data_IF_867800450606
#
_entry.id   IF_867800450606
#
_cell.length_a   1.000
_cell.length_b   1.000
_cell.length_c   1.000
_cell.angle_alpha   90.00
_cell.angle_beta   90.00
_cell.angle_gamma   90.00
#
_symmetry.space_group_name_H-M   'P 1'
#
loop_
_entity.id
_entity.type
_entity.pdbx_description
1 polymer ?
#
# COMPACT_ATOMS: atom_id res chain seq x y z
N UNK A 1 2.14 15.74 -10.65
CA UNK A 1 1.44 16.15 -9.55
C UNK A 1 2.06 15.23 -8.25
N UNK A 2 1.77 16.39 -7.12
CA UNK A 2 2.15 16.06 -5.94
C UNK A 2 1.42 15.15 -5.15
N UNK A 3 2.24 14.16 -4.40
CA UNK A 3 1.41 13.22 -3.46
C UNK A 3 0.25 14.38 -2.62
N UNK A 4 -0.48 12.88 -2.39
CA UNK A 4 -1.82 13.34 -1.39
C UNK A 4 -1.31 14.09 -0.20
N UNK A 5 -1.77 15.72 0.27
CA UNK A 5 -1.73 16.06 1.95
C UNK A 5 -1.77 14.83 2.88
N UNK A 6 -2.65 14.07 2.85
CA UNK A 6 -3.49 13.68 3.87
C UNK A 6 -2.22 12.49 4.46
N UNK A 7 -2.41 12.16 5.51
CA UNK A 7 -1.35 11.14 6.02
C UNK A 7 -1.88 9.77 5.86
N UNK A 8 -0.50 8.98 5.26
CA UNK A 8 -0.95 7.54 4.82
C UNK A 8 -1.69 7.07 5.64
N UNK A 9 -2.00 7.04 6.82
CA UNK A 9 -2.87 6.00 7.50
C UNK A 9 -4.45 6.19 7.83
N UNK A 10 -4.27 7.50 6.87
CA UNK A 10 -5.93 8.02 6.74
C UNK A 10 -6.66 7.80 5.54
N UNK A 11 -5.80 7.23 4.32
CA UNK A 11 -5.82 7.04 3.40
C UNK A 11 -6.59 5.59 2.62
N UNK A 12 -7.28 5.23 1.72
CA UNK A 12 -7.96 3.88 1.57
C UNK A 12 -7.19 2.88 0.89
N UNK A 13 -7.19 1.56 0.58
CA UNK A 13 -5.99 0.81 0.28
C UNK A 13 -6.11 1.00 -1.50
N UNK A 14 -7.00 1.65 -2.06
CA UNK A 14 -6.93 1.90 -3.77
C UNK A 14 -6.33 3.49 -3.50
N UNK A 15 -6.56 4.41 -2.65
CA UNK A 15 -6.27 5.52 -2.98
C UNK A 15 -4.47 5.24 -2.66
N UNK A 16 -4.22 4.64 -1.45
CA UNK A 16 -2.64 4.65 -0.67
C UNK A 16 -1.95 3.92 -2.32
N UNK A 17 -2.81 2.79 -2.73
CA UNK A 17 -2.08 1.86 -4.09
C UNK A 17 -1.84 2.68 -5.21
N UNK A 18 -2.82 3.88 -5.79
CA UNK A 18 -2.77 4.18 -6.75
C UNK A 18 -1.32 5.53 -6.16
N UNK A 19 -1.40 6.34 -4.92
CA UNK A 19 -0.39 7.27 -5.18
C UNK A 19 0.63 6.44 -4.82
N UNK A 20 1.05 5.17 -4.29
CA UNK A 20 2.40 4.24 -4.64
C UNK A 20 2.14 4.38 -6.15
N UNK A 21 1.60 3.65 -6.50
CA UNK A 21 2.03 3.52 -7.98
C UNK A 21 2.69 5.04 -8.63
N UNK A 22 1.73 6.02 -8.52
CA UNK A 22 2.23 7.62 -8.99
C UNK A 22 3.99 7.56 -9.06
N UNK A 23 4.38 7.24 -7.43
CA UNK A 23 5.55 7.64 -6.86
C UNK A 23 6.38 6.47 -7.94
N UNK A 24 6.20 5.52 -7.57
CA UNK A 24 6.82 4.43 -8.22
C UNK A 24 7.32 5.37 -9.54
N UNK A 25 6.63 5.64 -10.32
CA UNK A 25 6.09 5.72 -12.03
C UNK A 25 7.38 7.40 -12.05
N UNK A 26 6.86 8.04 -10.98
CA UNK A 26 7.93 9.36 -10.88
C UNK A 26 9.53 9.17 -10.37
N UNK A 27 9.50 8.26 -9.81
CA UNK A 27 11.25 7.69 -9.80
C UNK A 27 11.25 7.21 -10.88
N UNK A 28 10.72 6.36 -11.25
CA UNK A 28 11.76 5.50 -12.41
C UNK A 28 11.83 6.47 -13.75
N UNK A 29 11.32 7.23 -14.15
CA UNK A 29 11.05 8.46 -15.15
C UNK A 29 12.15 9.57 -15.13
N UNK A 30 11.65 10.58 -14.79
CA UNK A 30 12.73 11.38 -15.04
C UNK A 30 13.46 11.84 -13.95
N UNK A 31 15.08 12.38 -14.32
CA UNK A 31 15.67 12.69 -13.08
C UNK A 31 14.91 13.99 -12.47
N UNK A 32 15.52 13.80 -11.32
CA UNK A 32 14.96 14.71 -9.97
C UNK A 32 15.67 15.18 -9.28
N UNK A 33 15.88 16.15 -8.30
CA UNK A 33 16.99 16.71 -7.16
C UNK A 33 16.81 15.47 -6.11
N UNK A 34 18.03 14.79 -5.55
CA UNK A 34 18.18 13.76 -5.03
C UNK A 34 17.56 14.55 -3.20
N UNK A 35 17.25 15.25 -3.27
CA UNK A 35 16.26 15.14 -1.86
C UNK A 35 14.64 15.34 -2.40
N UNK A 36 14.19 15.33 -3.63
CA UNK A 36 13.13 15.20 -3.85
C UNK A 36 12.47 13.73 -4.20
N UNK A 37 13.78 12.90 -4.55
CA UNK A 37 13.22 11.55 -4.74
C UNK A 37 13.17 10.68 -3.37
N UNK A 38 14.20 11.68 -2.26
CA UNK A 38 14.47 10.68 -1.50
C UNK A 38 12.82 11.03 -0.79
N UNK A 39 12.75 12.04 -0.36
CA UNK A 39 11.30 12.34 -0.22
C UNK A 39 9.94 11.61 -0.38
N UNK A 40 9.83 11.37 -2.12
CA UNK A 40 9.21 10.47 -2.94
C UNK A 40 9.76 8.84 -1.96
N UNK A 41 10.75 8.49 -2.27
CA UNK A 41 10.97 7.26 -1.74
C UNK A 41 10.29 6.85 -0.13
N UNK A 42 10.45 8.16 0.54
CA UNK A 42 10.03 7.69 2.36
C UNK A 42 8.67 7.89 2.24
N UNK A 43 7.71 8.21 1.27
CA UNK A 43 6.85 9.00 1.33
C UNK A 43 5.67 7.35 0.39
N UNK A 44 6.73 7.07 -0.27
CA UNK A 44 6.58 5.40 -0.73
C UNK A 44 6.63 3.77 0.05
N UNK A 45 7.66 4.15 0.93
CA UNK A 45 7.39 3.20 1.79
C UNK A 45 6.58 3.11 3.16
N UNK A 46 6.29 4.71 2.96
CA UNK A 46 4.68 4.36 3.95
C UNK A 46 3.52 4.02 3.43
N UNK A 47 3.82 4.31 2.16
CA UNK A 47 2.59 3.88 1.27
C UNK A 47 2.14 2.57 1.65
N UNK A 48 3.73 1.69 1.25
CA UNK A 48 3.33 0.10 0.99
C UNK A 48 3.70 -0.63 2.34
N UNK A 49 3.52 -0.10 3.10
CA UNK A 49 3.48 -0.39 4.50
C UNK A 49 2.02 -0.28 5.19
N UNK A 50 1.52 0.53 4.78
CA UNK A 50 0.01 0.78 4.77
C UNK A 50 -0.77 -0.42 3.98
N UNK A 51 -0.47 -0.21 2.79
CA UNK A 51 -1.54 -1.34 1.72
C UNK A 51 -1.01 -2.50 2.57
N UNK A 52 0.26 -2.93 3.01
CA UNK A 52 0.27 -4.38 3.13
C UNK A 52 -0.25 -4.16 4.23
N UNK A 53 -0.14 -3.65 5.68
CA UNK A 53 -1.21 -3.46 6.72
C UNK A 53 -2.43 -3.61 6.71
N UNK A 54 -3.22 -3.29 5.43
CA UNK A 54 -4.36 -2.93 5.01
C UNK A 54 -4.87 -4.42 4.75
N UNK A 55 -4.00 -5.02 3.68
CA UNK A 55 -4.66 -5.88 3.03
C UNK A 55 -4.51 -7.16 4.05
N UNK A 56 -3.66 -7.24 5.34
CA UNK A 56 -3.74 -8.48 5.96
C UNK A 56 -4.78 -8.57 6.65
N UNK A 57 -5.19 -7.21 7.15
CA UNK A 57 -6.34 -6.89 8.24
C UNK A 57 -7.72 -7.12 6.90
N UNK A 58 -7.83 -7.29 5.68
CA UNK A 58 -8.62 -7.70 5.09
C UNK A 58 -8.72 -9.24 5.16
N UNK A 59 -7.86 -9.63 5.04
CA UNK A 59 -7.40 -11.25 4.78
C UNK A 59 -7.76 -11.65 6.34
N UNK A 60 -7.53 -10.93 7.27
CA UNK A 60 -8.21 -11.93 8.38
C UNK A 60 -9.44 -11.54 8.92
N UNK A 61 -9.66 -10.47 8.47
CA UNK A 61 -11.44 -10.31 8.18
C UNK A 61 -11.95 -11.12 7.36
N UNK A 62 -11.75 -11.50 6.49
CA UNK A 62 -12.31 -12.68 5.41
C UNK A 62 -11.90 -13.94 6.31
N UNK A 63 -11.19 -14.35 6.65
CA UNK A 63 -11.32 -15.83 8.07
C UNK A 63 -12.20 -15.86 8.44
N UNK A 64 -11.82 -14.39 9.12
CA UNK A 64 -13.34 -14.63 10.10
C UNK A 64 -15.21 -14.83 9.84
N UNK A 65 -15.04 -14.34 8.64
CA UNK A 65 -16.79 -14.53 7.93
C UNK A 65 -16.82 -15.80 7.54
N UNK A 66 -15.66 -16.33 7.01
CA UNK A 66 -15.91 -17.59 6.79
C UNK A 66 -15.51 -18.98 7.25
N UNK A 67 -15.33 -18.40 8.76
CA UNK A 67 -15.17 -19.12 9.69
C UNK A 67 -14.17 -20.42 9.74
N UNK A 68 -14.45 -21.72 9.70
CA UNK A 68 -14.09 -22.52 9.69
C UNK A 68 -13.90 -23.09 8.31
N UNK A 69 -14.83 -22.83 7.19
CA UNK A 69 -14.85 -22.83 6.30
C UNK A 69 -13.83 -22.52 5.61
N UNK A 70 -13.39 -21.30 5.58
CA UNK A 70 -11.99 -21.21 4.77
C UNK A 70 -10.75 -21.40 5.63
N UNK A 71 -10.56 -22.15 6.92
CA UNK A 71 -9.32 -22.64 7.16
C UNK A 71 -9.91 -23.82 6.51
N UNK A 72 -10.04 -24.71 6.44
CA UNK A 72 -10.55 -25.87 5.47
C UNK A 72 -10.00 -25.52 4.23
N UNK A 73 -10.11 -24.35 3.47
CA UNK A 73 -10.53 -24.49 2.34
C UNK A 73 -8.79 -24.31 2.15
N UNK A 74 -7.85 -24.29 2.83
CA UNK A 74 -6.57 -23.38 2.97
C UNK A 74 -5.71 -24.61 2.16
N UNK A 75 -5.08 -24.44 1.45
CA UNK A 75 -4.58 -25.33 0.38
C UNK A 75 -3.55 -25.99 1.25
N UNK A 76 -3.07 -25.59 1.50
CA UNK A 76 -2.17 -26.25 1.66
C UNK A 76 -1.51 -26.23 1.38
N UNK A 77 -1.77 -26.35 1.18
CA UNK A 77 -1.33 -26.70 0.82
C UNK A 77 -0.47 -26.82 0.80
#
# INVERSE_FOLDING_TARGET
MSPSSKKVEELTYETAFTELETIVAALEGESRPLDESISLYERGQALAKHCAALLEKAELKVRQLSGDGLTDFEPEA
#
